data_IF_597372124744
#
_entry.id   IF_597372124744
#
_cell.length_a   1.000
_cell.length_b   1.000
_cell.length_c   1.000
_cell.angle_alpha   90.00
_cell.angle_beta   90.00
_cell.angle_gamma   90.00
#
_symmetry.space_group_name_H-M   'P 1'
#
loop_
_entity.id
_entity.type
_entity.pdbx_description
1 polymer ?
#
# COMPACT_ATOMS: atom_id res chain seq x y z
N UNK A 1 -0.63 2.69 -16.65
CA UNK A 1 0.08 2.05 -14.98
C UNK A 1 -1.04 1.93 -14.35
N UNK A 2 -1.01 0.69 -14.02
CA UNK A 2 -1.96 0.50 -12.74
C UNK A 2 -1.35 0.59 -11.42
N UNK A 3 -2.56 0.88 -10.52
CA UNK A 3 -2.53 1.33 -9.24
C UNK A 3 -3.35 -0.11 -8.57
N UNK A 4 -2.43 -0.56 -7.50
CA UNK A 4 -3.10 -1.44 -6.28
C UNK A 4 -3.22 -0.49 -5.33
N UNK A 5 -4.59 -0.72 -4.54
CA UNK A 5 -5.04 -0.08 -3.08
C UNK A 5 -5.72 -0.89 -2.30
N UNK A 6 -4.64 -1.09 -0.83
CA UNK A 6 -4.75 -2.26 0.32
C UNK A 6 -5.56 -1.32 1.66
N UNK A 7 -6.60 -1.61 1.27
CA UNK A 7 -7.93 -1.01 2.46
C UNK A 7 -7.64 -1.17 3.63
N UNK A 8 -7.69 -0.70 4.67
CA UNK A 8 -7.36 -1.40 6.44
C UNK A 8 -6.23 -2.50 6.40
N UNK A 9 -5.14 -2.73 5.55
CA UNK A 9 -4.31 -3.46 5.70
C UNK A 9 -3.95 -4.61 7.17
N UNK A 10 -3.94 -5.85 7.55
CA UNK A 10 -4.29 -6.14 9.36
C UNK A 10 -3.04 -6.79 9.27
N UNK A 11 -2.76 -7.85 8.11
CA UNK A 11 -1.32 -8.61 8.17
C UNK A 11 0.06 -7.77 7.29
N UNK A 12 0.61 -7.89 7.87
CA UNK A 12 2.33 -7.55 7.77
C UNK A 12 3.30 -8.28 6.67
N UNK A 13 2.71 -9.15 6.92
CA UNK A 13 3.76 -10.10 5.75
C UNK A 13 3.15 -9.89 4.44
N UNK A 14 1.89 -9.77 4.27
CA UNK A 14 0.96 -9.74 3.05
C UNK A 14 1.36 -8.36 2.47
N UNK A 15 1.31 -7.65 3.35
CA UNK A 15 1.38 -6.08 2.70
C UNK A 15 3.16 -5.65 2.42
N UNK A 16 3.90 -6.57 2.71
CA UNK A 16 4.96 -6.28 2.64
C UNK A 16 5.18 -7.21 1.43
N UNK A 17 4.83 -8.82 0.85
CA UNK A 17 5.19 -8.94 -0.35
C UNK A 17 4.49 -8.04 -1.17
N UNK A 18 3.21 -7.61 -1.36
CA UNK A 18 2.84 -6.82 -2.24
C UNK A 18 3.57 -5.70 -2.63
N UNK A 19 3.79 -4.77 -1.42
CA UNK A 19 4.73 -3.80 -1.81
C UNK A 19 6.43 -4.57 -3.04
N UNK A 20 6.84 -5.87 -2.60
CA UNK A 20 7.84 -6.73 -3.44
C UNK A 20 7.24 -6.56 -5.17
N UNK A 21 5.95 -7.03 -4.82
CA UNK A 21 5.48 -7.55 -6.56
C UNK A 21 5.16 -5.65 -6.91
N UNK A 22 4.83 -4.73 -6.22
CA UNK A 22 5.03 -3.50 -6.77
C UNK A 22 6.20 -3.03 -7.63
N UNK A 23 7.18 -3.11 -6.39
CA UNK A 23 8.61 -2.80 -7.02
C UNK A 23 8.90 -3.69 -8.05
N UNK A 24 8.80 -4.85 -8.32
CA UNK A 24 8.94 -5.95 -9.62
C UNK A 24 8.17 -5.73 -10.69
N UNK A 25 6.92 -4.75 -10.40
CA UNK A 25 6.37 -4.70 -11.69
C UNK A 25 6.12 -3.18 -11.74
N UNK A 26 6.86 -2.00 -11.34
CA UNK A 26 6.00 -1.10 -11.57
C UNK A 26 5.29 -0.34 -11.31
N UNK A 27 4.09 -1.04 -10.56
CA UNK A 27 2.82 -0.67 -10.06
C UNK A 27 2.83 0.37 -8.75
N UNK A 28 2.09 1.18 -9.29
CA UNK A 28 1.82 2.20 -7.43
C UNK A 28 0.92 1.76 -6.35
N UNK A 29 1.68 1.31 -4.60
CA UNK A 29 0.94 0.87 -4.24
C UNK A 29 -0.11 2.14 -3.35
N UNK A 30 -1.31 1.96 -2.83
CA UNK A 30 -1.86 3.08 -1.76
C UNK A 30 -2.49 1.94 -1.17
N UNK A 31 -2.31 2.67 0.44
CA UNK A 31 -2.41 1.95 1.47
C UNK A 31 -3.03 3.19 2.13
N UNK A 32 -4.86 2.50 2.53
CA UNK A 32 -5.66 3.32 3.43
C UNK A 32 -5.87 2.83 4.66
N UNK A 33 -5.34 4.00 5.68
CA UNK A 33 -5.32 3.35 6.88
C UNK A 33 -6.67 3.43 7.43
N UNK A 34 -6.98 2.92 9.01
CA UNK A 34 -5.46 2.49 9.83
C UNK A 34 -5.10 1.09 9.07
N UNK A 35 -3.63 1.25 9.77
CA UNK A 35 -3.15 -0.44 9.16
C UNK A 35 -2.98 -0.60 10.76
N UNK A 36 -3.46 -2.25 10.33
CA UNK A 36 -3.53 -3.71 11.60
C UNK A 36 -2.00 -3.44 12.29
N UNK A 37 -0.71 -2.89 11.32
CA UNK A 37 0.57 -2.90 12.33
C UNK A 37 1.25 -2.40 12.16
N UNK A 38 2.60 -1.52 12.55
CA UNK A 38 3.46 -0.79 12.20
C UNK A 38 4.53 -0.83 10.99
N UNK A 39 4.62 0.30 10.53
CA UNK A 39 6.04 0.49 9.80
C UNK A 39 7.31 -0.31 10.11
N UNK A 40 7.58 -0.15 11.41
CA UNK A 40 8.48 -0.88 12.13
C UNK A 40 8.09 -2.59 12.26
N UNK A 41 7.48 -2.91 11.90
CA UNK A 41 6.99 -4.33 12.38
C UNK A 41 7.85 -5.55 11.70
N UNK A 42 8.65 -6.19 12.70
CA UNK A 42 9.89 -7.22 12.05
C UNK A 42 9.29 -8.13 11.29
N UNK A 43 8.01 -8.21 11.13
CA UNK A 43 7.40 -8.98 10.17
C UNK A 43 7.02 -8.42 8.91
N UNK A 44 7.46 -7.18 8.72
CA UNK A 44 7.16 -6.21 7.20
C UNK A 44 9.36 -6.27 6.66
N UNK A 45 9.65 -5.98 7.74
CA UNK A 45 11.31 -5.94 7.40
C UNK A 45 11.84 -7.47 6.59
N UNK A 46 11.28 -8.49 7.15
CA UNK A 46 11.24 -9.50 6.67
C UNK A 46 10.77 -10.25 5.19
N UNK A 47 10.07 -9.36 4.44
CA UNK A 47 9.73 -9.54 3.90
C UNK A 47 10.79 -8.88 2.17
N UNK A 48 12.21 -8.61 3.38
CA UNK A 48 13.37 -8.50 2.27
C UNK A 48 13.31 -6.79 1.82
N UNK A 49 12.63 -6.00 2.30
CA UNK A 49 12.03 -5.01 1.61
C UNK A 49 13.02 -3.85 1.71
N UNK A 50 13.94 -3.42 0.98
CA UNK A 50 14.58 -2.36 0.51
C UNK A 50 14.16 -1.03 0.48
N UNK A 51 14.69 -0.07 1.35
CA UNK A 51 14.49 1.54 1.34
C UNK A 51 13.71 1.44 0.18
N UNK A 52 14.30 1.75 -0.85
CA UNK A 52 13.77 2.50 -2.22
C UNK A 52 12.62 1.85 -2.40
N UNK A 53 12.20 0.75 -2.07
CA UNK A 53 10.83 -0.13 -2.67
C UNK A 53 9.95 0.95 -1.51
N UNK A 54 10.26 0.98 -0.72
CA UNK A 54 8.87 2.14 0.08
C UNK A 54 9.25 3.54 -0.37
N UNK A 55 9.85 4.37 -1.23
CA UNK A 55 9.92 5.41 -2.06
C UNK A 55 9.02 5.91 -2.67
N UNK A 56 7.63 5.20 -3.32
CA UNK A 56 6.86 5.54 -4.19
C UNK A 56 5.27 4.64 -3.07
N UNK A 57 5.17 4.06 -1.74
CA UNK A 57 4.34 3.89 -1.55
C UNK A 57 3.54 5.00 -0.85
N UNK A 58 2.34 5.56 -0.94
CA UNK A 58 1.54 6.33 -0.06
C UNK A 58 0.22 5.87 0.74
N UNK A 59 0.60 6.25 1.83
CA UNK A 59 -0.84 6.01 3.24
C UNK A 59 -1.46 6.99 3.12
N UNK A 60 -2.45 7.18 3.10
CA UNK A 60 -3.14 8.11 2.79
C UNK A 60 -4.76 7.49 4.42
N UNK A 61 -5.33 8.91 4.82
CA UNK A 61 -6.57 8.69 6.11
C UNK A 61 -7.57 8.57 4.80
N UNK A 62 -8.26 7.22 5.28
CA UNK A 62 -9.90 6.99 5.04
C UNK A 62 -10.40 8.26 5.83
N UNK A 63 -10.52 8.83 4.05
CA UNK A 63 -11.72 10.09 3.47
C UNK A 63 -12.74 9.73 2.48
N UNK A 64 -14.03 10.35 2.41
CA UNK A 64 -14.70 9.86 1.60
C UNK A 64 -14.46 10.50 0.14
N UNK A 65 -13.17 11.34 0.38
CA UNK A 65 -12.55 11.91 -1.10
C UNK A 65 -11.36 11.01 -1.78
N UNK A 66 -11.09 9.72 -0.98
CA UNK A 66 -9.88 9.21 -1.68
C UNK A 66 -10.58 8.67 -2.76
N UNK A 67 -11.28 8.41 -3.77
CA UNK A 67 -11.89 8.25 -4.76
C UNK A 67 -11.59 9.89 -5.87
N UNK A 68 -11.34 10.67 -5.29
CA UNK A 68 -11.12 12.27 -5.84
C UNK A 68 -9.83 12.45 -6.45
N UNK A 69 -9.10 12.05 -5.16
CA UNK A 69 -7.53 12.11 -5.51
C UNK A 69 -6.75 11.23 -6.87
N UNK A 70 -7.29 10.26 -6.87
CA UNK A 70 -6.42 9.45 -8.13
C UNK A 70 -7.84 8.99 -9.33
N UNK A 71 -7.81 9.85 -10.22
CA UNK A 71 -8.50 10.72 -11.48
C UNK A 71 -8.83 9.44 -12.21
N UNK A 72 -9.06 8.10 -11.82
CA UNK A 72 -8.93 6.74 -13.14
C UNK A 72 -9.36 5.30 -11.81
N UNK A 73 -10.16 5.31 -12.17
CA UNK A 73 -11.43 3.92 -11.56
C UNK A 73 -12.15 3.92 -10.36
N UNK A 74 -13.35 4.54 -10.65
CA UNK A 74 -14.30 4.11 -9.32
C UNK A 74 -14.24 2.91 -8.68
N UNK A 75 -14.10 2.99 -8.00
CA UNK A 75 -15.14 1.61 -6.68
C UNK A 75 -16.11 2.26 -5.61
N UNK A 76 -17.22 1.84 -5.92
CA UNK A 76 -18.22 2.24 -4.82
C UNK A 76 -19.41 2.06 -5.47
N UNK A 77 -20.07 1.11 -4.59
CA UNK A 77 -19.99 0.12 -3.52
C UNK A 77 -19.63 -1.18 -3.35
#
# INVERSE_FOLDING_TARGET
MLDIVLYEPEIPQNTGNIIRLCANTGFRLHLIEPLGFTWDDKKLRRSGLDYHEFADIKSTKPSRHFCKANNRSAYLP
#
